data_IF_083642010055
#
_entry.id   IF_083642010055
#
_cell.length_a   1.000
_cell.length_b   1.000
_cell.length_c   1.000
_cell.angle_alpha   90.00
_cell.angle_beta   90.00
_cell.angle_gamma   90.00
#
_symmetry.space_group_name_H-M   'P 1'
#
loop_
_entity.id
_entity.type
_entity.pdbx_description
1 polymer ?
#
# COMPACT_ATOMS: atom_id res chain seq x y z
N UNK A 1 3.80 5.63 6.12
CA UNK A 1 3.65 4.72 6.01
C UNK A 1 4.81 3.69 6.39
N UNK A 2 5.91 4.18 5.76
CA UNK A 2 6.99 3.33 5.83
C UNK A 2 7.88 3.58 7.02
N UNK A 3 7.91 4.97 8.07
CA UNK A 3 8.88 4.34 9.32
C UNK A 3 7.75 3.90 10.30
N UNK A 4 6.50 3.66 10.15
CA UNK A 4 5.43 2.70 10.66
C UNK A 4 5.80 0.84 10.32
N UNK A 5 6.19 1.05 9.50
CA UNK A 5 6.58 -0.53 8.62
C UNK A 5 8.13 -0.69 9.46
N UNK A 6 9.04 0.04 9.15
CA UNK A 6 10.37 -0.39 9.88
C UNK A 6 10.64 -0.39 11.05
N UNK A 7 9.88 0.08 12.04
CA UNK A 7 9.58 0.42 13.65
C UNK A 7 9.28 -1.32 13.86
N UNK A 8 7.74 -1.75 13.10
CA UNK A 8 7.18 -2.87 12.95
C UNK A 8 7.97 -4.17 13.04
N UNK A 9 9.27 -4.44 11.87
CA UNK A 9 10.23 -5.06 11.14
C UNK A 9 11.34 -4.85 12.01
N UNK A 10 11.47 -4.15 12.50
CA UNK A 10 13.11 -3.99 13.26
C UNK A 10 12.56 -4.00 15.08
N UNK A 11 11.35 -4.18 15.24
CA UNK A 11 11.04 -3.80 16.50
C UNK A 11 11.75 -3.28 17.41
N UNK A 12 12.35 -2.04 16.62
CA UNK A 12 12.44 -0.21 17.36
C UNK A 12 11.10 0.45 17.57
N UNK A 13 11.31 1.33 18.96
CA UNK A 13 10.46 1.85 19.08
C UNK A 13 10.35 3.06 17.93
N UNK A 14 8.80 3.39 17.93
CA UNK A 14 8.50 3.79 16.35
C UNK A 14 8.78 5.47 17.07
N UNK A 15 8.62 5.97 18.30
CA UNK A 15 9.21 7.35 18.82
C UNK A 15 10.67 7.77 18.57
N UNK A 16 12.02 6.70 18.85
CA UNK A 16 13.26 6.59 18.50
C UNK A 16 13.51 6.44 17.19
N UNK A 17 12.73 5.78 16.24
CA UNK A 17 12.71 6.18 15.12
C UNK A 17 12.87 7.86 14.38
N UNK A 18 11.56 7.95 15.34
CA UNK A 18 10.91 9.83 14.71
C UNK A 18 11.64 10.73 15.07
N UNK A 19 12.29 10.48 16.26
CA UNK A 19 13.52 11.77 16.99
C UNK A 19 14.87 11.14 16.66
N UNK A 20 15.17 9.95 15.79
CA UNK A 20 16.40 9.82 15.52
C UNK A 20 17.23 9.17 16.87
N UNK A 21 16.56 9.28 18.30
CA UNK A 21 17.16 8.62 19.53
C UNK A 21 17.55 7.01 19.71
N UNK A 22 18.44 7.38 18.18
CA UNK A 22 18.71 5.31 18.38
C UNK A 22 20.12 4.78 19.01
N UNK A 23 20.10 4.13 19.77
CA UNK A 23 21.24 3.67 20.03
C UNK A 23 21.87 2.72 18.67
N UNK A 24 23.09 2.25 18.94
CA UNK A 24 24.12 0.73 18.03
C UNK A 24 23.23 0.15 17.91
N UNK A 25 22.33 -0.43 18.44
CA UNK A 25 21.55 -1.84 19.00
C UNK A 25 20.52 -1.57 17.79
N UNK A 26 19.34 -0.57 18.28
CA UNK A 26 18.55 -0.48 17.87
C UNK A 26 19.30 0.48 15.60
N UNK A 27 20.28 0.60 15.63
CA UNK A 27 20.61 1.04 14.35
C UNK A 27 21.35 -0.07 13.81
N UNK A 28 21.74 -1.64 14.20
CA UNK A 28 22.01 -2.54 13.96
C UNK A 28 20.99 -3.14 12.99
N UNK A 29 19.82 -3.16 14.05
CA UNK A 29 18.53 -3.44 14.10
C UNK A 29 17.44 -2.87 12.65
N UNK A 30 17.32 -1.64 12.66
CA UNK A 30 16.86 -0.92 11.50
C UNK A 30 18.05 -1.04 10.15
N UNK A 31 19.17 -1.07 10.29
CA UNK A 31 19.89 -1.40 8.68
C UNK A 31 20.08 -3.18 8.05
N UNK A 32 19.56 -4.19 9.29
CA UNK A 32 19.54 -4.99 9.23
C UNK A 32 18.43 -5.38 8.29
N UNK A 33 17.08 -4.47 8.45
CA UNK A 33 16.23 -4.95 8.53
C UNK A 33 15.83 -4.15 7.40
N UNK A 34 16.79 -3.31 7.12
CA UNK A 34 16.43 -2.33 5.58
C UNK A 34 17.27 -3.22 4.38
N UNK A 35 18.41 -4.00 4.87
CA UNK A 35 19.06 -5.29 3.93
C UNK A 35 18.00 -6.20 3.64
N UNK A 36 16.91 -6.60 4.28
CA UNK A 36 16.25 -7.76 3.95
C UNK A 36 15.33 -6.97 2.62
N UNK A 37 14.75 -5.95 3.38
CA UNK A 37 13.15 -5.15 2.12
C UNK A 37 13.83 -5.15 1.06
N UNK A 38 15.53 -4.54 1.06
CA UNK A 38 15.73 -4.13 -0.25
C UNK A 38 16.09 -5.31 -1.35
N UNK A 39 16.58 -6.70 -0.88
CA UNK A 39 16.63 -7.85 -1.36
C UNK A 39 15.19 -8.23 -2.00
N UNK A 40 14.47 -7.97 -1.01
CA UNK A 40 13.00 -9.26 -1.19
C UNK A 40 12.39 -8.14 -2.57
N UNK A 41 12.62 -6.78 -2.54
CA UNK A 41 11.91 -6.37 -3.17
C UNK A 41 10.53 -6.25 -3.72
N UNK A 42 9.44 -7.21 -2.77
CA UNK A 42 8.37 -7.70 -2.90
C UNK A 42 6.97 -6.94 -2.81
N UNK A 43 7.63 -5.62 -2.26
CA UNK A 43 6.20 -4.37 -1.90
C UNK A 43 6.01 -3.38 -2.70
N UNK A 44 5.32 -2.94 -3.15
CA UNK A 44 4.99 -1.65 -3.79
C UNK A 44 3.56 -0.52 -2.87
N UNK A 45 4.82 0.67 -2.53
CA UNK A 45 3.70 1.35 -2.51
C UNK A 45 3.61 2.67 -2.71
N UNK A 46 2.10 3.45 -3.05
CA UNK A 46 1.99 3.96 -3.59
C UNK A 46 0.59 5.07 -3.14
N UNK A 47 0.97 6.02 -3.09
CA UNK A 47 0.93 7.57 -2.40
C UNK A 47 -0.33 8.30 -2.60
N UNK A 48 0.02 8.20 -3.85
CA UNK A 48 -1.41 9.05 -4.66
C UNK A 48 -2.60 9.47 -3.82
N UNK A 49 -3.18 10.57 -3.81
CA UNK A 49 -4.46 10.79 -3.13
C UNK A 49 -5.44 10.93 -4.33
N UNK A 50 -6.58 10.78 -4.09
CA UNK A 50 -7.82 10.75 -5.04
C UNK A 50 -8.02 9.78 -5.87
N UNK A 51 -7.50 8.41 -5.88
CA UNK A 51 -7.38 7.37 -6.83
C UNK A 51 -8.76 6.87 -7.46
N UNK A 52 -9.73 7.05 -8.81
CA UNK A 52 -10.34 6.31 -9.13
C UNK A 52 -9.99 4.96 -9.25
N UNK A 53 -10.97 3.82 -9.19
CA UNK A 53 -11.21 2.54 -9.04
C UNK A 53 -10.45 2.09 -10.32
N UNK A 54 -10.68 2.67 -11.46
CA UNK A 54 -9.85 2.55 -13.15
C UNK A 54 -8.26 2.88 -12.91
N UNK A 55 -7.85 3.70 -12.53
CA UNK A 55 -6.70 3.85 -11.93
C UNK A 55 -6.00 2.79 -10.88
N UNK A 56 -6.26 2.74 -10.39
CA UNK A 56 -6.37 1.34 -9.18
C UNK A 56 -6.16 0.23 -9.85
N UNK A 57 -7.03 -0.03 -10.75
CA UNK A 57 -6.76 -1.61 -12.25
C UNK A 57 -5.57 -1.21 -12.67
N UNK A 58 -5.60 -0.14 -13.23
CA UNK A 58 -4.22 0.19 -14.19
C UNK A 58 -3.20 -0.12 -13.77
N UNK A 59 -2.91 0.69 -12.55
CA UNK A 59 -2.02 0.51 -11.69
C UNK A 59 -1.09 -1.24 -11.21
N UNK A 60 -2.38 -1.72 -10.54
CA UNK A 60 -2.29 -3.14 -10.01
C UNK A 60 -1.89 -4.45 -11.44
N UNK A 61 -2.33 -4.00 -12.90
CA UNK A 61 -2.33 -4.96 -13.69
C UNK A 61 -0.81 -4.34 -14.39
N UNK A 62 -0.31 -3.55 -14.16
CA UNK A 62 1.04 -3.30 -14.87
C UNK A 62 1.59 -3.87 -13.75
N UNK A 63 1.83 -4.20 -12.59
CA UNK A 63 2.84 -4.41 -12.02
C UNK A 63 2.51 -5.64 -11.64
N UNK A 64 1.17 -6.42 -12.23
CA UNK A 64 0.58 -7.79 -11.96
C UNK A 64 1.68 -8.86 -13.43
N UNK A 65 2.05 -7.73 -14.73
CA UNK A 65 2.38 -8.40 -15.39
C UNK A 65 3.65 -8.25 -15.34
N UNK A 66 4.12 -6.84 -14.40
CA UNK A 66 5.92 -6.75 -14.49
C UNK A 66 6.06 -7.87 -13.67
N UNK A 67 5.84 -8.78 -12.44
CA UNK A 67 6.56 -9.47 -11.32
C UNK A 67 5.30 -11.12 -11.53
N UNK A 68 5.07 -11.18 -12.55
CA UNK A 68 4.07 -12.42 -13.11
C UNK A 68 3.04 -12.40 -12.04
N UNK A 69 2.60 -12.10 -11.20
CA UNK A 69 1.86 -12.12 -9.88
C UNK A 69 1.52 -10.57 -9.33
N UNK A 70 0.49 -10.84 -8.44
CA UNK A 70 0.17 -9.79 -7.00
C UNK A 70 -0.30 -11.01 -6.12
N UNK A 71 0.01 -10.98 -5.00
CA UNK A 71 -0.40 -12.07 -3.72
C UNK A 71 -1.46 -10.83 -3.02
N UNK A 72 -1.59 -9.98 -3.09
CA UNK A 72 -2.59 -9.05 -2.05
C UNK A 72 -2.39 -7.60 -2.86
N UNK A 73 -3.52 -6.78 -2.73
CA UNK A 73 -3.36 -5.28 -2.76
C UNK A 73 -4.23 -4.89 -1.71
N UNK A 74 -3.32 -4.12 -0.47
CA UNK A 74 -4.10 -2.97 0.25
C UNK A 74 -4.38 -1.55 0.05
N UNK A 75 -5.72 -1.26 -0.06
CA UNK A 75 -5.74 0.27 0.22
C UNK A 75 -6.34 0.79 1.23
N UNK A 76 -5.52 1.82 1.93
CA UNK A 76 -5.74 2.37 2.97
C UNK A 76 -5.89 3.79 2.30
N UNK A 77 -7.09 4.71 2.16
CA UNK A 77 -8.54 4.08 2.80
C UNK A 77 -9.43 4.17 1.69
N UNK A 78 -10.56 3.41 1.41
CA UNK A 78 -11.53 3.37 0.07
C UNK A 78 -12.26 4.18 0.29
N UNK A 79 -12.24 5.46 1.12
CA UNK A 79 -13.23 6.63 1.10
C UNK A 79 -12.56 7.90 0.97
N UNK A 80 -11.10 7.57 0.59
CA UNK A 80 -10.51 8.77 -0.76
C UNK A 80 -10.40 8.52 -1.96
N UNK A 81 -11.08 6.85 -2.54
CA UNK A 81 -11.58 7.08 -3.89
C UNK A 81 -12.29 7.99 -4.83
N UNK A 82 -12.07 8.38 -5.37
CA UNK A 82 -13.84 9.06 -5.89
C UNK A 82 -14.09 8.53 -7.29
N UNK A 83 -15.11 9.13 -7.79
CA UNK A 83 -15.57 8.55 -8.73
C UNK A 83 -16.58 9.62 -9.73
N UNK A 84 -15.83 10.68 -10.36
CA UNK A 84 -16.12 12.43 -10.56
C UNK A 84 -18.07 12.09 -11.08
N UNK A 85 -18.13 11.21 -11.80
CA UNK A 85 -19.47 10.95 -12.76
C UNK A 85 -20.71 10.52 -11.34
N UNK A 86 -20.08 10.52 -9.93
CA UNK A 86 -21.08 10.11 -8.79
C UNK A 86 -20.84 11.00 -7.62
N UNK A 87 -20.23 11.91 -7.81
CA UNK A 87 -19.22 12.96 -6.59
C UNK A 87 -20.61 13.33 -5.86
N UNK A 88 -22.10 13.42 -6.09
CA UNK A 88 -22.92 13.75 -5.25
C UNK A 88 -24.08 12.78 -4.41
N UNK A 89 -23.24 12.09 -4.95
CA UNK A 89 -23.96 10.64 -4.42
C UNK A 89 -22.94 9.69 -3.60
N UNK A 90 -22.51 9.84 -2.55
CA UNK A 90 -21.66 9.05 -1.95
C UNK A 90 -21.81 7.30 -1.53
N UNK A 91 -23.32 6.98 -1.76
CA UNK A 91 -23.72 5.41 -1.50
C UNK A 91 -23.37 4.89 -2.98
N UNK A 92 -23.62 5.53 -3.97
CA UNK A 92 -23.75 5.31 -5.48
C UNK A 92 -22.55 5.37 -5.59
N UNK A 93 -21.31 5.68 -5.32
CA UNK A 93 -20.10 5.95 -5.21
C UNK A 93 -19.19 4.76 -4.30
N UNK A 94 -19.65 4.88 -3.30
CA UNK A 94 -19.09 3.43 -3.12
C UNK A 94 -19.54 1.95 -3.29
N UNK A 95 -20.18 2.17 -3.69
CA UNK A 95 -21.24 0.71 -4.84
C UNK A 95 -20.28 0.62 -5.61
N UNK A 96 -20.31 1.29 -6.12
CA UNK A 96 -19.41 1.54 -7.53
C UNK A 96 -17.55 1.18 -7.35
N UNK A 97 -17.09 1.39 -6.51
CA UNK A 97 -15.73 1.04 -5.86
C UNK A 97 -15.79 0.09 -5.64
N UNK A 98 -16.43 -0.26 -4.99
CA UNK A 98 -16.40 -1.91 -4.14
C UNK A 98 -16.80 -3.00 -5.21
N UNK A 99 -18.08 -2.48 -6.35
CA UNK A 99 -18.16 -3.29 -7.32
C UNK A 99 -16.50 -3.86 -8.17
N UNK A 100 -16.43 -2.38 -8.85
CA UNK A 100 -15.02 -2.62 -9.55
C UNK A 100 -13.60 -3.13 -9.27
N UNK A 101 -13.69 -2.87 -7.46
CA UNK A 101 -12.57 -3.53 -6.75
C UNK A 101 -13.20 -5.21 -6.51
N UNK A 102 -14.23 -5.85 -6.76
CA UNK A 102 -14.30 -6.94 -6.56
C UNK A 102 -13.91 -7.49 -8.17
N UNK A 103 -14.19 -6.92 -9.18
CA UNK A 103 -13.91 -7.53 -10.32
C UNK A 103 -12.85 -7.32 -10.69
N UNK A 104 -11.77 -6.61 -9.94
CA UNK A 104 -10.64 -6.63 -9.94
C UNK A 104 -9.82 -7.75 -9.41
N UNK A 105 -9.94 -7.87 -8.17
CA UNK A 105 -9.70 -9.25 -7.14
C UNK A 105 -10.28 -10.53 -8.06
N UNK A 106 -11.51 -10.31 -8.86
CA UNK A 106 -11.58 -11.79 -9.36
C UNK A 106 -10.46 -11.71 -10.77
N UNK A 107 -10.45 -11.05 -11.14
CA UNK A 107 -9.32 -11.04 -12.97
C UNK A 107 -8.20 -11.49 -12.46
N UNK A 108 -7.41 -10.38 -11.03
CA UNK A 108 -6.08 -10.61 -10.63
C UNK A 108 -6.08 -11.93 -10.23
N UNK A 109 -7.12 -12.69 -9.28
CA UNK A 109 -6.92 -13.79 -8.81
C UNK A 109 -6.30 -13.56 -7.08
N UNK A 110 -6.82 -12.39 -7.03
CA UNK A 110 -6.20 -11.46 -5.44
C UNK A 110 -7.47 -11.39 -4.56
#
# INVERSE_FOLDING_TARGET
IMMRMLASLSRVDQTRIRTGQLDDEDWARISSTMGILLEKRNMYIDDSSGLTPTEVRSRARRIFREHDGLSLIMIDYLQLMRVPALSDNRTLEIAEISRSLKALAKELQV
#
